data_IF_770512279469
#
_entry.id   IF_770512279469
#
_cell.length_a   1.000
_cell.length_b   1.000
_cell.length_c   1.000
_cell.angle_alpha   90.00
_cell.angle_beta   90.00
_cell.angle_gamma   90.00
#
_symmetry.space_group_name_H-M   'P 1'
#
loop_
_entity.id
_entity.type
_entity.pdbx_description
1 polymer ?
#
# COMPACT_ATOMS: atom_id res chain seq x y z
N UNK A 1 3.58 7.53 6.82
CA UNK A 1 2.31 7.02 6.54
C UNK A 1 1.46 6.08 6.95
N UNK A 2 1.92 5.12 7.56
CA UNK A 2 0.93 3.89 7.86
C UNK A 2 0.23 4.50 9.39
N UNK A 3 0.73 4.92 10.09
CA UNK A 3 -0.07 5.85 11.42
C UNK A 3 -1.50 7.01 10.98
N UNK A 4 -1.09 7.69 9.49
CA UNK A 4 -1.95 7.95 9.06
C UNK A 4 -3.27 7.10 8.51
N UNK A 5 -2.42 6.24 7.47
CA UNK A 5 -3.70 5.74 6.75
C UNK A 5 -4.24 4.46 7.86
N UNK A 6 -4.12 3.96 8.86
CA UNK A 6 -4.91 3.31 9.48
C UNK A 6 -5.96 3.79 10.38
N UNK A 7 -5.00 4.99 11.45
CA UNK A 7 -6.13 5.56 12.34
C UNK A 7 -6.72 7.12 11.99
N UNK A 8 -6.77 7.11 10.63
CA UNK A 8 -7.00 8.60 10.19
C UNK A 8 -7.84 8.28 8.47
N UNK A 9 -7.51 7.65 7.70
CA UNK A 9 -7.75 7.84 6.55
C UNK A 9 -8.43 6.85 6.35
N UNK A 10 -8.26 5.46 5.97
CA UNK A 10 -9.04 4.25 6.05
C UNK A 10 -10.50 4.25 6.82
N UNK A 11 -11.30 4.02 5.72
CA UNK A 11 -12.41 3.46 6.52
C UNK A 11 -12.87 1.42 6.56
N UNK A 12 -12.08 0.89 7.78
CA UNK A 12 -12.12 0.09 8.86
C UNK A 12 -12.90 0.08 9.98
N UNK A 13 -13.32 -1.41 9.99
CA UNK A 13 -13.93 -1.34 11.33
C UNK A 13 -13.17 -2.96 11.86
N UNK A 14 -12.71 -3.11 12.93
CA UNK A 14 -11.88 -4.34 13.78
C UNK A 14 -13.14 -5.43 14.42
N UNK A 15 -14.29 -4.74 14.30
CA UNK A 15 -15.07 -5.60 14.66
C UNK A 15 -16.13 -6.26 13.42
N UNK A 16 -16.03 -6.04 12.00
CA UNK A 16 -16.55 -6.42 10.91
C UNK A 16 -15.02 -6.26 10.21
N UNK A 17 -14.18 -7.02 10.02
CA UNK A 17 -12.95 -6.84 9.13
C UNK A 17 -13.00 -7.01 7.89
N UNK A 18 -14.30 -7.95 6.99
CA UNK A 18 -14.84 -8.45 6.18
C UNK A 18 -15.96 -7.52 5.66
N UNK A 19 -16.26 -6.47 6.15
CA UNK A 19 -16.92 -5.55 5.57
C UNK A 19 -17.44 -5.01 4.10
N UNK A 20 -17.83 -5.03 3.67
CA UNK A 20 -18.00 -5.01 1.86
C UNK A 20 -17.32 -3.68 1.11
N UNK A 21 -17.71 -2.85 1.99
CA UNK A 21 -17.38 -1.11 1.69
C UNK A 21 -16.73 -0.67 2.07
N UNK A 22 -15.47 -1.23 2.64
CA UNK A 22 -13.89 -0.90 3.75
C UNK A 22 -13.41 -0.56 2.61
N UNK A 23 -12.25 0.21 2.99
CA UNK A 23 -11.07 0.25 1.90
C UNK A 23 -10.14 -1.01 1.91
N UNK A 24 -9.27 -0.98 1.41
CA UNK A 24 -8.57 -1.79 1.15
C UNK A 24 -7.34 -1.82 0.89
N UNK A 25 -6.19 -2.34 1.72
CA UNK A 25 -4.98 -2.06 2.16
C UNK A 25 -4.08 -3.31 1.88
N UNK A 26 -2.81 -3.26 0.35
CA UNK A 26 -1.83 -3.91 0.06
C UNK A 26 -0.51 -3.86 0.45
N UNK A 27 -0.18 -4.31 1.09
CA UNK A 27 1.84 -4.09 1.67
C UNK A 27 2.17 -4.81 1.09
N UNK A 28 2.81 -4.63 -0.73
CA UNK A 28 3.16 -5.36 -1.34
C UNK A 28 4.84 -5.74 -0.68
N UNK A 29 5.60 -4.95 -0.32
CA UNK A 29 6.46 -5.39 0.25
C UNK A 29 6.32 -5.78 1.42
N UNK A 30 5.99 -7.15 1.59
CA UNK A 30 5.49 -7.97 2.53
C UNK A 30 6.40 -8.07 4.04
N UNK A 31 7.20 -7.83 3.68
CA UNK A 31 9.10 -8.11 4.74
C UNK A 31 8.40 -6.96 5.76
N UNK A 32 7.83 -6.15 5.48
CA UNK A 32 7.74 -4.97 6.50
C UNK A 32 6.34 -5.18 7.76
N UNK A 33 5.51 -6.11 7.54
CA UNK A 33 4.26 -6.87 8.10
C UNK A 33 4.49 -6.53 9.28
N UNK A 34 6.02 -6.49 10.16
CA UNK A 34 5.42 -5.75 11.15
C UNK A 34 5.22 -4.56 11.99
N UNK A 35 5.01 -3.58 10.86
CA UNK A 35 4.12 -2.81 11.19
C UNK A 35 2.89 -2.51 10.70
N UNK A 36 2.85 -2.78 9.95
CA UNK A 36 1.09 -3.33 9.14
C UNK A 36 0.40 -4.39 10.66
N UNK A 37 0.97 -5.55 11.38
CA UNK A 37 0.42 -6.04 12.35
C UNK A 37 0.39 -5.38 13.60
N UNK A 38 1.13 -4.61 13.78
CA UNK A 38 1.23 -3.27 15.10
C UNK A 38 0.35 -2.30 15.14
N UNK A 39 -0.80 -2.47 13.69
CA UNK A 39 -1.51 -1.02 13.45
C UNK A 39 -2.83 -1.66 13.54
N UNK A 40 -3.01 -3.23 13.05
CA UNK A 40 -3.87 -3.75 13.35
C UNK A 40 -3.80 -4.08 14.88
N UNK A 41 -3.30 -4.59 15.21
CA UNK A 41 -3.20 -4.92 17.05
C UNK A 41 -4.18 -3.71 17.48
N UNK A 42 -2.92 -2.94 17.57
CA UNK A 42 -3.26 -1.49 18.20
C UNK A 42 -4.69 -0.91 18.33
N UNK A 43 -5.51 -0.98 16.55
CA UNK A 43 -7.35 -1.01 16.35
C UNK A 43 -8.03 -1.99 16.82
N UNK A 44 -6.96 -3.48 17.52
CA UNK A 44 -7.81 -4.24 18.00
C UNK A 44 -8.63 -5.61 16.91
N UNK A 45 -8.04 -4.95 15.89
CA UNK A 45 -8.11 -6.47 15.14
C UNK A 45 -7.92 -7.68 15.76
N UNK A 46 -7.15 -7.95 16.47
CA UNK A 46 -6.53 -8.79 17.39
C UNK A 46 -5.89 -8.49 18.73
N UNK A 47 -5.70 -9.62 19.89
CA UNK A 47 -5.28 -9.06 20.74
C UNK A 47 -3.82 -8.81 21.01
N UNK A 48 -3.97 -7.30 21.26
CA UNK A 48 -2.54 -6.90 21.11
C UNK A 48 -1.52 -7.51 21.55
N UNK A 49 -1.53 -8.26 23.04
CA UNK A 49 -0.60 -9.58 23.12
C UNK A 49 0.13 -10.09 22.36
N UNK A 50 -0.87 -10.74 21.10
CA UNK A 50 -0.69 -11.79 20.18
C UNK A 50 0.47 -11.06 19.34
N UNK A 51 1.08 -9.48 19.21
CA UNK A 51 2.39 -8.93 18.52
C UNK A 51 3.69 -9.71 18.85
N UNK A 52 3.50 -10.23 20.41
CA UNK A 52 4.60 -10.95 21.04
C UNK A 52 4.92 -12.00 20.17
N UNK A 53 4.36 -12.61 19.69
CA UNK A 53 4.31 -13.81 19.16
C UNK A 53 4.56 -13.97 17.72
N UNK A 54 5.19 -12.75 17.26
CA UNK A 54 5.58 -12.48 15.85
C UNK A 54 6.55 -13.53 15.39
N UNK A 55 6.12 -14.10 14.01
CA UNK A 55 7.27 -15.50 13.91
C UNK A 55 7.31 -16.55 14.45
N UNK A 56 6.53 -16.57 15.43
CA UNK A 56 7.12 -17.76 16.36
C UNK A 56 5.85 -19.48 16.19
N UNK A 57 6.45 -20.25 15.81
CA UNK A 57 5.44 -21.59 15.58
C UNK A 57 4.31 -21.32 16.24
N UNK A 58 2.87 -21.61 15.24
CA UNK A 58 1.58 -21.56 15.49
C UNK A 58 1.23 -19.93 15.38
N UNK A 59 1.74 -18.75 15.29
CA UNK A 59 1.22 -17.80 15.26
C UNK A 59 0.74 -17.33 14.18
N UNK A 60 -0.79 -16.23 14.44
CA UNK A 60 -1.22 -15.97 13.11
C UNK A 60 -0.35 -14.70 12.53
N UNK A 61 0.65 -14.46 13.38
CA UNK A 61 1.59 -13.40 12.75
C UNK A 61 2.56 -13.87 11.96
N UNK A 62 2.74 -13.96 11.08
CA UNK A 62 3.96 -14.96 10.05
C UNK A 62 4.58 -13.76 9.47
N UNK A 63 6.03 -14.42 9.21
CA UNK A 63 7.22 -13.08 8.21
C UNK A 63 6.73 -12.68 7.45
N UNK A 64 5.58 -12.84 6.89
CA UNK A 64 4.91 -12.01 5.77
C UNK A 64 3.36 -12.24 5.95
N UNK A 65 2.87 -11.27 5.52
CA UNK A 65 1.11 -10.53 5.72
C UNK A 65 0.79 -12.29 4.95
N UNK A 66 -0.24 -12.77 5.65
CA UNK A 66 -1.21 -13.97 5.45
C UNK A 66 -2.91 -13.25 5.52
N UNK A 67 -3.74 -13.13 4.28
CA UNK A 67 -5.07 -13.29 4.69
C UNK A 67 -5.59 -14.29 5.23
N UNK A 68 -5.33 -15.27 5.06
CA UNK A 68 -5.96 -16.74 5.59
C UNK A 68 -5.26 -17.17 7.47
N UNK A 69 -4.50 -15.72 8.10
CA UNK A 69 -4.46 -16.05 9.63
C UNK A 69 -4.51 -15.03 9.93
N UNK A 70 -4.19 -14.20 9.56
CA UNK A 70 -4.86 -12.85 10.15
C UNK A 70 -5.48 -11.99 10.06
N UNK A 71 -6.78 -11.89 10.89
CA UNK A 71 -7.86 -10.33 10.16
C UNK A 71 -7.37 -9.27 9.77
N UNK A 72 -7.80 -8.27 8.73
CA UNK A 72 -7.70 -7.25 8.80
C UNK A 72 -6.58 -7.31 7.33
N UNK A 73 -6.03 -8.33 6.89
CA UNK A 73 -4.99 -8.75 5.65
C UNK A 73 -5.75 -8.67 4.76
N UNK A 74 -6.01 -7.57 3.49
CA UNK A 74 -6.53 -8.46 2.62
C UNK A 74 -6.24 -9.17 1.81
N UNK A 75 -4.86 -9.27 1.53
CA UNK A 75 -4.04 -10.11 0.27
C UNK A 75 -2.87 -10.33 1.08
N UNK A 76 -2.61 -11.99 1.21
CA UNK A 76 -1.00 -12.77 1.27
C UNK A 76 -0.09 -11.59 0.49
N UNK A 77 1.17 -11.63 1.22
CA UNK A 77 2.14 -10.89 -0.24
C UNK A 77 3.33 -11.41 0.76
N UNK A 78 4.38 -10.82 -0.03
CA UNK A 78 5.75 -11.30 -0.10
C UNK A 78 6.81 -11.66 -1.16
N UNK A 79 5.57 -11.85 -2.54
CA UNK A 79 6.79 -12.23 -3.72
C UNK A 79 6.66 -10.77 -3.86
N UNK A 80 8.05 -10.13 -4.22
CA UNK A 80 7.47 -8.28 -4.69
C UNK A 80 7.14 -8.17 -6.01
N UNK A 81 6.47 -7.22 -6.47
CA UNK A 81 5.93 -7.17 -7.57
C UNK A 81 4.55 -7.59 -8.11
N UNK A 82 4.31 -8.69 -7.16
CA UNK A 82 2.55 -9.34 -7.20
C UNK A 82 1.60 -8.56 -6.22
N UNK A 83 1.97 -7.77 -5.66
CA UNK A 83 1.32 -7.34 -4.59
C UNK A 83 0.39 -6.13 -5.31
N UNK A 84 1.15 -5.49 -6.26
CA UNK A 84 0.36 -4.00 -6.92
C UNK A 84 -0.78 -4.29 -7.83
N UNK A 85 -0.44 -5.33 -8.54
CA UNK A 85 -1.29 -6.30 -9.80
C UNK A 85 -2.53 -6.66 -8.57
N UNK A 86 -2.57 -7.07 -7.66
CA UNK A 86 -3.72 -7.60 -6.70
C UNK A 86 -4.48 -6.59 -6.33
N UNK A 87 -3.86 -5.16 -5.85
CA UNK A 87 -4.16 -3.83 -5.80
C UNK A 87 -5.21 -2.88 -6.99
N UNK A 88 -4.44 -3.21 -8.23
CA UNK A 88 -5.34 -2.80 -9.22
C UNK A 88 -6.67 -3.92 -9.75
N UNK A 89 -6.75 -5.10 -9.36
CA UNK A 89 -7.61 -5.80 -9.13
C UNK A 89 -8.70 -5.84 -8.83
N UNK A 90 -8.56 -5.39 -7.18
CA UNK A 90 -9.28 -4.73 -6.10
C UNK A 90 -9.78 -3.42 -6.67
N UNK A 91 -9.14 -2.57 -7.04
CA UNK A 91 -9.63 -1.45 -7.41
C UNK A 91 -10.15 -1.53 -8.80
N UNK A 92 -10.67 -2.30 -9.65
CA UNK A 92 -11.26 -2.68 -10.84
C UNK A 92 -12.41 -3.20 -10.23
N UNK A 93 -12.62 -4.11 -9.52
CA UNK A 93 -13.63 -4.99 -8.79
C UNK A 93 -14.41 -3.78 -8.29
N UNK A 94 -13.62 -2.54 -7.49
CA UNK A 94 -14.51 -1.77 -6.91
C UNK A 94 -15.29 -0.76 -7.69
N UNK A 95 -14.69 -0.53 -8.90
CA UNK A 95 -15.06 0.23 -9.97
C UNK A 95 -16.68 -0.34 -10.57
N UNK A 96 -15.96 -1.70 -10.99
CA UNK A 96 -17.19 -2.65 -11.72
C UNK A 96 -18.06 -2.45 -11.01
N UNK A 97 -18.27 -2.98 -9.71
CA UNK A 97 -19.53 -3.40 -8.50
C UNK A 97 -19.70 -1.96 -8.29
N UNK A 98 -19.42 -0.66 -8.59
CA UNK A 98 -19.86 0.90 -8.02
C UNK A 98 -19.90 1.05 -7.02
N UNK A 99 -18.45 0.56 -6.04
CA UNK A 99 -18.16 0.70 -4.77
C UNK A 99 -17.39 1.87 -4.64
N UNK A 100 -17.08 2.70 -3.57
CA UNK A 100 -16.52 3.91 -2.61
C UNK A 100 -15.45 3.50 -2.61
N UNK A 101 -14.95 2.50 -1.76
CA UNK A 101 -14.12 2.36 -1.53
C UNK A 101 -12.89 2.30 -1.64
N UNK A 102 -11.80 3.23 -1.32
CA UNK A 102 -10.30 2.85 -2.06
C UNK A 102 -9.49 2.06 -2.00
N UNK A 103 -8.47 1.81 -2.31
CA UNK A 103 -7.20 0.91 -2.44
C UNK A 103 -5.80 1.52 -1.92
N UNK A 104 -4.92 1.31 -1.41
CA UNK A 104 -4.44 1.78 -1.20
C UNK A 104 -3.02 0.92 -1.10
N UNK A 105 -1.82 0.41 -1.90
CA UNK A 105 -0.93 -0.04 -2.26
C UNK A 105 0.78 0.59 -1.68
N UNK A 106 1.59 0.04 -0.67
CA UNK A 106 2.54 0.42 -0.14
C UNK A 106 3.49 -0.64 -0.98
N UNK A 107 4.57 -0.26 -1.83
CA UNK A 107 5.39 -0.71 -2.36
C UNK A 107 6.74 -0.64 -2.13
N UNK A 108 7.85 -1.35 -2.21
CA UNK A 108 9.39 -0.59 -2.13
C UNK A 108 9.81 0.03 -3.05
N UNK A 109 11.03 0.95 -3.07
CA UNK A 109 11.90 1.65 -4.23
C UNK A 109 12.06 0.38 -4.88
N UNK A 110 13.46 -0.83 -4.31
CA UNK A 110 13.75 -2.10 -4.85
C UNK A 110 12.78 -2.73 -4.72
N UNK A 111 11.47 -2.84 -4.77
CA UNK A 111 10.75 -3.21 -5.39
C UNK A 111 10.18 -3.23 -6.60
N UNK A 112 10.17 -1.77 -6.80
CA UNK A 112 10.15 -0.95 -8.27
C UNK A 112 11.12 -1.59 -9.78
N UNK A 113 11.98 -2.28 -9.23
CA UNK A 113 12.84 -3.02 -9.90
C UNK A 113 12.16 -4.24 -10.91
N UNK A 114 10.94 -4.57 -10.12
CA UNK A 114 10.30 -6.23 -10.80
C UNK A 114 9.54 -5.02 -11.48
N UNK A 115 9.30 -6.39 -13.23
CA UNK A 115 9.26 -5.33 -14.41
C UNK A 115 7.51 -5.54 -14.09
N UNK A 116 6.56 -6.23 -13.43
CA UNK A 116 5.28 -6.22 -13.33
C UNK A 116 4.31 -5.02 -12.09
N UNK A 117 5.50 -4.53 -11.94
CA UNK A 117 5.21 -3.30 -11.10
C UNK A 117 4.58 -1.97 -12.34
N UNK A 118 5.53 -2.01 -13.53
CA UNK A 118 5.08 -1.02 -14.37
C UNK A 118 4.26 -1.50 -15.26
N UNK A 119 4.08 -3.39 -15.30
CA UNK A 119 2.55 -3.49 -16.24
C UNK A 119 1.54 -3.24 -15.50
N UNK A 120 1.48 -2.85 -13.73
CA UNK A 120 0.29 -2.82 -13.05
C UNK A 120 -0.39 -1.98 -13.37
N UNK A 121 1.32 -0.55 -13.00
CA UNK A 121 1.33 0.82 -13.46
C UNK A 121 0.39 1.46 -14.75
N UNK A 122 0.71 0.51 -15.69
CA UNK A 122 -0.04 0.91 -16.98
C UNK A 122 -1.50 0.29 -17.07
N UNK A 123 -1.44 -0.82 -16.14
CA UNK A 123 -3.40 -0.96 -15.91
C UNK A 123 -4.04 -0.35 -15.57
N UNK A 124 -3.69 -0.11 -14.31
CA UNK A 124 -4.28 1.17 -13.77
C UNK A 124 -4.61 2.54 -14.41
N UNK A 125 -3.90 3.43 -14.79
CA UNK A 125 -3.80 4.20 -16.26
C UNK A 125 -5.02 3.89 -17.16
N UNK A 126 -4.79 2.87 -17.63
CA UNK A 126 -5.80 2.21 -18.93
C UNK A 126 -7.06 2.26 -18.36
N UNK A 127 -7.10 1.69 -17.04
CA UNK A 127 -8.53 1.40 -16.43
C UNK A 127 -9.48 2.86 -15.57
N UNK A 128 -8.37 3.61 -15.78
CA UNK A 128 -8.90 5.00 -14.57
C UNK A 128 -9.33 4.77 -13.34
N UNK A 129 -7.94 4.18 -12.66
CA UNK A 129 -8.37 3.17 -10.98
C UNK A 129 -7.84 4.50 -10.36
N UNK A 130 -8.97 5.70 -10.44
CA UNK A 130 -8.86 7.41 -9.23
C UNK A 130 -8.96 6.82 -7.94
N UNK A 131 -9.38 5.18 -8.00
CA UNK A 131 -9.94 4.81 -6.55
C UNK A 131 -8.63 3.88 -5.74
N UNK A 132 -7.25 4.37 -6.61
CA UNK A 132 -6.22 3.55 -6.36
C UNK A 132 -4.96 4.52 -6.05
N UNK A 133 -4.29 4.15 -5.33
CA UNK A 133 -3.26 5.15 -4.81
C UNK A 133 -1.99 4.16 -3.81
N UNK A 134 -0.82 4.19 -4.89
CA UNK A 134 0.34 3.72 -4.43
C UNK A 134 1.20 4.70 -4.06
N UNK A 135 1.52 3.86 -2.89
CA UNK A 135 2.64 5.00 -1.94
C UNK A 135 3.74 3.72 -2.25
N UNK A 136 5.24 5.10 -2.82
CA UNK A 136 6.19 4.23 -2.74
C UNK A 136 7.26 4.49 -1.51
N UNK A 137 7.54 3.36 -1.06
CA UNK A 137 8.34 3.92 0.25
C UNK A 137 9.95 4.07 -0.44
N UNK A 138 10.21 5.06 -0.44
CA UNK A 138 11.74 5.24 -0.84
C UNK A 138 12.81 6.03 -0.16
N UNK A 139 13.19 4.66 0.40
CA UNK A 139 14.18 4.66 1.85
C UNK A 139 15.40 4.64 0.87
N UNK A 140 15.84 4.86 -0.12
CA UNK A 140 17.25 4.43 -1.10
C UNK A 140 17.60 3.05 -0.45
N UNK A 141 17.38 1.90 0.08
CA UNK A 141 17.69 1.05 0.42
C UNK A 141 17.30 -0.26 -0.41
N UNK A 142 17.94 -1.29 -0.77
CA UNK A 142 17.94 -2.69 -1.07
C UNK A 142 18.36 -3.43 -0.77
N UNK A 143 18.12 -4.32 -0.30
CA UNK A 143 18.84 -5.53 0.49
C UNK A 143 20.30 -5.62 1.07
N UNK A 144 21.11 -5.61 -0.03
CA UNK A 144 22.59 -5.52 0.24
C UNK A 144 23.14 -4.06 0.47
N UNK A 145 22.38 -3.25 -0.28
CA UNK A 145 23.09 -1.98 -0.47
C UNK A 145 21.99 -1.08 -1.19
N UNK A 146 22.49 0.31 -1.11
CA UNK A 146 21.69 1.60 -1.85
C UNK A 146 20.93 1.31 -2.73
N UNK A 147 19.85 1.55 -3.27
CA UNK A 147 19.20 1.28 -4.61
C UNK A 147 20.02 1.86 -5.86
N UNK A 148 20.77 3.04 -5.90
CA UNK A 148 22.06 3.88 -6.29
C UNK A 148 22.76 2.36 -6.66
N UNK A 149 23.31 1.81 -6.11
CA UNK A 149 24.34 0.88 -6.04
C UNK A 149 23.68 -0.60 -6.80
N UNK A 150 22.81 -0.75 -6.48
CA UNK A 150 22.11 -2.38 -6.98
C UNK A 150 21.43 -2.10 -8.05
N UNK A 151 20.25 -1.35 -8.41
CA UNK A 151 19.74 -1.04 -9.45
C UNK A 151 19.14 0.24 -9.60
N UNK A 152 19.94 1.42 -9.62
CA UNK A 152 19.34 2.84 -9.95
C UNK A 152 17.88 3.07 -10.85
N UNK A 153 16.97 3.33 -9.11
CA UNK A 153 15.79 3.90 -9.79
C UNK A 153 15.61 5.05 -10.69
N UNK A 154 16.31 5.88 -10.67
CA UNK A 154 16.29 7.73 -10.99
C UNK A 154 15.04 7.75 -10.53
N UNK A 155 14.60 8.73 -11.20
CA UNK A 155 13.45 9.64 -10.77
C UNK A 155 12.27 9.30 -10.88
N UNK A 156 11.44 8.38 -9.85
CA UNK A 156 9.95 7.45 -9.99
C UNK A 156 9.42 8.10 -9.97
N UNK A 157 9.11 9.35 -9.17
CA UNK A 157 8.24 10.13 -9.52
C UNK A 157 7.47 10.80 -11.18
N UNK A 158 8.93 11.22 -12.16
CA UNK A 158 8.72 11.30 -13.26
C UNK A 158 8.05 10.03 -14.07
N UNK A 159 8.52 8.84 -13.69
CA UNK A 159 8.15 7.76 -13.91
C UNK A 159 6.60 7.68 -14.14
N UNK A 160 6.23 7.79 -12.55
CA UNK A 160 4.96 7.55 -12.67
C UNK A 160 4.24 8.48 -13.44
N UNK A 161 4.44 10.01 -13.36
CA UNK A 161 4.25 11.23 -14.20
C UNK A 161 3.77 10.80 -15.73
N UNK A 162 5.16 10.25 -16.01
CA UNK A 162 5.09 9.96 -17.77
C UNK A 162 3.94 8.56 -17.79
N UNK A 163 3.61 7.50 -16.76
CA UNK A 163 2.19 6.71 -17.15
C UNK A 163 1.13 7.25 -16.89
N UNK A 164 1.33 8.39 -16.64
CA UNK A 164 -0.15 9.62 -16.26
C UNK A 164 -0.79 9.80 -14.91
N UNK A 165 -0.25 8.93 -14.12
CA UNK A 165 -0.70 9.39 -12.94
C UNK A 165 -0.95 10.74 -12.24
N UNK A 166 -1.35 10.86 -11.14
CA UNK A 166 -1.75 12.12 -10.24
C UNK A 166 -0.34 12.05 -9.39
N UNK A 167 0.98 12.28 -9.59
CA UNK A 167 1.84 12.18 -8.32
C UNK A 167 1.82 13.72 -7.90
N UNK A 168 2.86 12.48 -6.24
CA UNK A 168 2.62 13.75 -5.18
C UNK A 168 4.71 13.07 -4.36
N UNK A 169 5.35 14.03 -3.65
CA UNK A 169 6.44 14.18 -3.52
C UNK A 169 6.46 14.85 -2.00
N UNK A 170 6.54 13.72 -1.17
CA UNK A 170 6.24 14.16 0.73
C UNK A 170 7.62 13.27 1.08
N UNK A 171 7.45 14.10 2.65
CA UNK A 171 8.41 13.45 3.60
C UNK A 171 7.54 12.47 4.09
N UNK A 172 7.85 11.15 3.78
CA UNK A 172 6.72 10.10 4.81
C UNK A 172 6.81 10.04 6.20
N UNK A 173 7.65 11.15 7.12
CA UNK A 173 7.90 11.33 8.21
C UNK A 173 6.69 12.88 8.63
N UNK A 174 6.83 13.13 7.87
CA UNK A 174 6.04 14.84 8.06
C UNK A 174 4.24 14.41 7.72
N UNK A 175 3.70 14.26 9.11
CA UNK A 175 2.76 14.37 9.25
C UNK A 175 1.17 15.78 8.30
N UNK A 176 1.64 16.68 8.14
CA UNK A 176 1.16 17.79 7.90
C UNK A 176 1.07 17.44 6.12
N UNK A 177 2.22 17.35 5.71
CA UNK A 177 2.81 17.01 4.14
C UNK A 177 1.77 15.68 3.62
N UNK A 178 1.47 14.44 5.04
CA UNK A 178 1.05 13.39 4.21
C UNK A 178 -0.45 13.77 4.18
N UNK A 179 -0.62 14.71 5.57
CA UNK A 179 -2.62 15.13 5.44
C UNK A 179 -3.43 16.01 4.14
N UNK A 180 -2.02 17.40 3.77
CA UNK A 180 -2.18 17.93 2.98
C UNK A 180 -2.58 17.18 1.52
N UNK A 181 -2.04 16.25 1.48
CA UNK A 181 -1.42 15.41 0.43
C UNK A 181 -2.89 14.26 -0.12
N UNK A 182 -3.14 13.92 1.15
CA UNK A 182 -4.16 13.07 1.34
C UNK A 182 -6.08 14.34 1.02
N UNK A 183 -5.68 15.60 1.22
CA UNK A 183 -6.57 16.06 1.29
C UNK A 183 -6.51 16.66 -0.39
N UNK A 184 -5.67 17.06 -1.06
CA UNK A 184 -5.38 16.71 -2.76
C UNK A 184 -5.78 15.82 -3.36
N UNK A 185 -5.64 14.69 -2.72
CA UNK A 185 -5.99 13.28 -3.73
C UNK A 185 -7.78 13.26 -3.72
N UNK A 186 -8.27 13.68 -2.72
CA UNK A 186 -9.76 13.55 -2.23
C UNK A 186 -10.38 14.67 -3.29
N UNK A 187 -9.75 15.91 -3.48
CA UNK A 187 -10.23 17.01 -4.11
C UNK A 187 -10.13 16.52 -5.57
N UNK A 188 -9.01 15.98 -5.88
CA UNK A 188 -8.82 15.68 -6.94
C UNK A 188 -9.67 14.48 -8.16
N UNK A 189 -10.85 15.19 -9.06
CA UNK A 189 -11.72 14.35 -9.82
C UNK A 189 -11.07 13.82 -11.26
N UNK A 190 -10.17 13.77 -11.41
CA UNK A 190 -9.28 13.62 -12.55
C UNK A 190 -9.43 12.47 -13.76
N UNK A 191 -9.57 11.31 -12.40
CA UNK A 191 -9.92 9.85 -13.16
C UNK A 191 -8.82 9.08 -13.31
N UNK A 192 -7.39 10.16 -12.68
CA UNK A 192 -6.12 9.19 -12.51
C UNK A 192 -5.70 8.80 -11.31
N UNK A 193 -5.14 7.47 -11.26
CA UNK A 193 -4.95 6.43 -10.37
C UNK A 193 -3.96 7.82 -9.30
N UNK A 194 -3.71 7.50 -8.13
CA UNK A 194 -2.45 8.64 -7.25
C UNK A 194 -1.57 7.49 -6.99
N UNK A 195 0.11 8.05 -6.81
CA UNK A 195 0.83 7.91 -7.12
C UNK A 195 1.79 9.50 -5.57
N UNK A 196 2.44 8.16 -4.60
CA UNK A 196 2.63 9.27 -3.52
C UNK A 196 4.10 8.57 -3.63
N UNK A 197 5.45 9.27 -3.83
CA UNK A 197 7.15 8.79 -3.27
C UNK A 197 7.04 9.64 -1.55
N UNK A 198 7.57 8.62 -1.13
CA UNK A 198 7.38 9.12 0.13
C UNK A 198 8.84 8.48 0.47
N UNK A 199 10.13 9.78 1.00
CA UNK A 199 11.46 9.56 1.34
C UNK A 199 11.21 9.46 2.78
#
# INVERSE_FOLDING_TARGET
>A
VFTYLYFEEMNIDPKDPKKADRDRFVLSKGHVCPIQYSALGLLGFFPEEDLHTLRKEGSKLQGHPSMNKCPGIDISTGSLGQGLSCAVGMALAGKRDHKDYMVYAVVGDGEADEGQIWEAVMAAYRYHLDNLVVIIDNNGLQIDGTTDEIMPQLDLTKKFDAFGYDTYEIDGHNMEQIMETFDKIHAAKDGRPKFINAH
#
